data_IF_020816305908
#
_entry.id   IF_020816305908
#
_cell.length_a   1.000
_cell.length_b   1.000
_cell.length_c   1.000
_cell.angle_alpha   90.00
_cell.angle_beta   90.00
_cell.angle_gamma   90.00
#
_symmetry.space_group_name_H-M   'P 1'
#
loop_
_entity.id
_entity.type
_entity.pdbx_description
1 polymer ?
#
# COMPACT_ATOMS: atom_id res chain seq x y z
N UNK A 1 3.64 8.91 21.81
CA UNK A 1 4.32 9.61 22.00
C UNK A 1 5.30 9.92 23.37
N UNK A 2 6.33 9.30 23.37
CA UNK A 2 7.04 9.31 24.99
C UNK A 2 7.84 10.24 25.20
N UNK A 3 8.59 10.41 26.11
CA UNK A 3 8.95 11.93 26.47
C UNK A 3 9.88 12.15 25.54
N UNK A 4 10.55 11.43 24.83
CA UNK A 4 11.70 12.43 23.64
C UNK A 4 11.55 12.40 22.17
N UNK A 5 10.19 12.46 21.77
CA UNK A 5 9.76 12.58 20.66
C UNK A 5 8.65 13.54 20.62
N UNK A 6 9.03 14.41 19.50
CA UNK A 6 8.05 15.94 19.54
C UNK A 6 6.92 15.51 18.51
N UNK A 7 7.06 14.38 17.37
CA UNK A 7 5.94 14.42 16.57
C UNK A 7 6.47 12.88 15.99
N UNK A 8 5.20 12.03 15.57
CA UNK A 8 5.55 10.67 15.25
C UNK A 8 4.82 10.63 13.71
N UNK A 9 5.05 9.97 12.64
CA UNK A 9 4.32 9.17 11.84
C UNK A 9 3.49 7.75 11.93
N UNK A 10 2.45 7.75 11.57
CA UNK A 10 2.11 6.06 12.06
C UNK A 10 0.90 5.59 11.17
N UNK A 11 1.02 4.82 11.17
CA UNK A 11 -0.65 3.87 10.05
C UNK A 11 -1.39 3.12 11.17
N UNK A 12 -2.46 3.40 11.00
CA UNK A 12 -3.71 3.45 11.50
C UNK A 12 -5.30 2.97 11.42
N UNK A 13 -6.35 2.55 11.58
CA UNK A 13 -7.50 2.45 11.27
C UNK A 13 -8.42 3.94 11.97
N UNK A 14 -7.56 4.53 13.34
CA UNK A 14 -8.16 5.38 13.62
C UNK A 14 -7.02 6.57 14.40
N UNK A 15 -7.06 7.39 14.30
CA UNK A 15 -6.30 8.03 15.65
C UNK A 15 -6.03 7.61 17.08
N UNK A 16 -4.69 7.35 16.94
CA UNK A 16 -4.95 6.87 19.09
C UNK A 16 -5.24 8.08 19.69
N UNK A 17 -5.85 7.41 20.93
CA UNK A 17 -6.41 7.70 21.99
C UNK A 17 -4.57 8.93 22.96
N UNK A 18 -5.26 9.73 23.52
CA UNK A 18 -4.61 10.66 23.76
C UNK A 18 -3.63 11.62 23.48
N UNK A 19 -3.41 11.60 22.17
CA UNK A 19 -3.04 12.34 21.29
C UNK A 19 -3.26 12.89 20.34
N UNK A 20 -2.82 14.07 19.19
CA UNK A 20 -3.73 14.28 18.52
C UNK A 20 -2.76 14.11 16.95
N UNK A 21 -3.46 13.67 16.41
CA UNK A 21 -3.85 12.56 15.10
C UNK A 21 -4.23 13.67 13.94
N UNK A 22 -3.62 13.92 13.03
CA UNK A 22 -3.88 14.64 11.64
C UNK A 22 -3.98 13.44 10.65
N UNK A 23 -4.54 13.12 9.87
CA UNK A 23 -4.72 12.49 8.47
C UNK A 23 -3.98 13.02 7.66
N UNK A 24 -3.15 11.86 7.43
CA UNK A 24 -1.87 12.95 5.86
C UNK A 24 -2.98 12.29 4.05
N UNK A 25 -2.95 10.54 4.59
CA UNK A 25 -3.28 10.38 3.24
C UNK A 25 -4.08 8.76 3.75
N UNK A 26 -5.20 8.45 2.79
CA UNK A 26 -5.27 6.95 2.97
C UNK A 26 -3.81 5.72 2.36
N UNK A 27 -3.89 5.00 2.88
CA UNK A 27 -2.92 3.92 3.08
C UNK A 27 -3.59 2.84 1.99
N UNK A 28 -2.86 2.90 0.98
CA UNK A 28 -3.13 1.96 -0.03
C UNK A 28 -2.93 0.51 -0.18
N UNK A 29 -3.11 -0.59 -0.11
CA UNK A 29 -2.35 -1.69 -0.73
C UNK A 29 -3.02 -2.22 -1.86
N UNK A 30 -1.96 -2.49 -2.82
CA UNK A 30 -2.75 -3.01 -4.27
C UNK A 30 -1.93 -3.73 -4.82
N UNK A 31 -2.19 -4.99 -5.44
CA UNK A 31 -2.12 -6.32 -5.91
C UNK A 31 -1.08 -5.63 -6.84
N UNK A 32 0.03 -6.30 -7.42
CA UNK A 32 0.91 -5.88 -7.86
C UNK A 32 1.60 -6.72 -8.77
N UNK A 33 1.85 -6.78 -10.20
CA UNK A 33 2.89 -8.02 -11.12
C UNK A 33 3.17 -7.06 -11.82
N UNK A 34 5.12 -7.21 -12.09
CA UNK A 34 5.49 -6.87 -13.06
C UNK A 34 4.88 -7.23 -14.50
N UNK A 35 4.75 -6.26 -15.73
CA UNK A 35 4.59 -7.13 -17.44
C UNK A 35 5.40 -8.17 -17.11
N UNK A 36 6.46 -8.12 -17.11
CA UNK A 36 7.40 -9.41 -17.24
C UNK A 36 6.41 -11.04 -16.91
N UNK A 37 6.34 -10.81 -15.79
CA UNK A 37 5.43 -11.14 -14.92
C UNK A 37 4.30 -12.19 -15.61
N UNK A 38 3.49 -11.08 -16.18
CA UNK A 38 1.94 -11.00 -16.60
C UNK A 38 2.26 -11.76 -18.02
N UNK A 39 3.32 -11.58 -18.87
CA UNK A 39 3.76 -12.16 -19.88
C UNK A 39 3.99 -13.66 -20.09
N UNK A 40 4.09 -14.29 -18.79
CA UNK A 40 4.82 -15.67 -18.72
C UNK A 40 3.35 -16.26 -18.18
N UNK A 41 2.73 -15.56 -17.26
CA UNK A 41 2.23 -16.53 -16.32
C UNK A 41 0.26 -16.25 -16.85
N UNK A 42 0.03 -15.00 -17.53
CA UNK A 42 -0.91 -14.12 -17.30
C UNK A 42 -1.40 -13.48 -16.51
N UNK A 43 -2.16 -12.73 -16.44
CA UNK A 43 -2.96 -11.70 -14.93
C UNK A 43 -4.74 -12.33 -14.73
N UNK A 44 -4.23 -12.85 -13.54
CA UNK A 44 -5.00 -12.96 -12.68
C UNK A 44 -6.89 -12.32 -13.05
N UNK A 45 -7.68 -12.45 -13.87
CA UNK A 45 -8.97 -12.07 -13.61
C UNK A 45 -9.80 -11.91 -12.66
N UNK A 46 -9.94 -12.89 -11.36
CA UNK A 46 -10.60 -12.77 -10.29
C UNK A 46 -10.09 -13.05 -8.87
N UNK A 47 -10.74 -12.98 -7.81
CA UNK A 47 -9.69 -13.45 -6.72
C UNK A 47 -8.95 -14.98 -6.50
N UNK A 48 -9.65 -15.72 -6.86
CA UNK A 48 -9.63 -17.61 -7.34
C UNK A 48 -8.79 -17.64 -8.04
N UNK A 49 -8.34 -16.47 -9.03
CA UNK A 49 -7.38 -16.73 -9.97
C UNK A 49 -5.72 -16.86 -9.42
N UNK A 50 -5.72 -16.46 -7.93
CA UNK A 50 -4.23 -15.96 -7.19
C UNK A 50 -3.95 -17.41 -6.78
N UNK A 51 -4.77 -18.24 -6.54
CA UNK A 51 -4.65 -19.64 -6.02
C UNK A 51 -3.56 -20.17 -7.36
N UNK A 52 -3.94 -19.71 -8.72
CA UNK A 52 -2.80 -20.36 -9.48
C UNK A 52 -1.58 -20.05 -10.45
N UNK A 53 -1.33 -18.39 -9.03
CA UNK A 53 -0.29 -17.47 -9.36
C UNK A 53 0.88 -17.70 -8.29
N UNK A 54 2.28 -17.23 -8.15
CA UNK A 54 3.22 -17.14 -7.49
C UNK A 54 2.51 -15.95 -6.50
N UNK A 55 2.27 -15.62 -5.31
CA UNK A 55 2.40 -14.66 -4.56
C UNK A 55 3.28 -14.54 -3.45
N UNK A 56 3.54 -13.31 -3.01
CA UNK A 56 4.26 -12.69 -1.92
C UNK A 56 3.89 -12.77 -0.93
N UNK A 57 3.94 -12.98 0.28
CA UNK A 57 3.12 -12.65 1.63
C UNK A 57 4.16 -11.93 3.20
N UNK A 58 3.70 -10.80 2.71
CA UNK A 58 4.73 -9.76 3.85
C UNK A 58 4.45 -11.00 5.63
N UNK A 59 6.05 -10.51 6.36
CA UNK A 59 5.28 -11.01 7.61
C UNK A 59 5.63 -9.94 8.18
N UNK A 60 4.78 -9.83 9.22
CA UNK A 60 4.68 -8.49 10.25
C UNK A 60 5.52 -8.22 11.16
N UNK A 61 6.30 -7.54 11.51
CA UNK A 61 7.11 -7.39 12.11
C UNK A 61 6.93 -7.43 13.46
N UNK A 62 5.90 -6.87 14.18
CA UNK A 62 5.20 -6.65 15.39
C UNK A 62 4.72 -7.79 15.62
N UNK A 63 4.32 -8.67 14.95
CA UNK A 63 3.60 -9.89 15.56
C UNK A 63 4.59 -10.98 14.73
N UNK A 64 4.98 -11.34 14.01
CA UNK A 64 5.53 -12.26 12.73
C UNK A 64 4.58 -12.96 11.93
N UNK A 65 3.35 -13.02 12.47
CA UNK A 65 2.64 -13.43 11.62
C UNK A 65 2.42 -13.07 9.80
N UNK A 66 2.18 -13.73 9.32
CA UNK A 66 1.79 -13.73 7.74
C UNK A 66 0.70 -12.43 7.43
N UNK A 67 0.63 -11.28 6.95
CA UNK A 67 -0.36 -10.11 6.50
C UNK A 67 -1.27 -10.89 5.77
N UNK A 68 -2.38 -11.07 5.90
CA UNK A 68 -3.66 -11.29 5.26
C UNK A 68 -3.70 -10.59 3.74
N UNK A 69 -4.33 -10.98 3.48
CA UNK A 69 -4.73 -10.10 1.99
C UNK A 69 -6.17 -10.02 2.40
N UNK A 70 -6.85 -8.77 2.16
CA UNK A 70 -8.00 -8.70 2.19
C UNK A 70 -8.76 -7.64 1.17
N UNK A 71 -9.95 -7.73 0.84
CA UNK A 71 -10.35 -7.50 0.13
C UNK A 71 -11.76 -6.54 -0.32
N UNK A 72 -11.80 -5.67 -1.00
CA UNK A 72 -13.45 -5.36 -0.86
C UNK A 72 -14.27 -6.21 -2.14
N UNK A 73 -15.24 -6.63 -1.47
CA UNK A 73 -16.39 -7.41 -2.47
C UNK A 73 -17.64 -7.02 -2.08
N UNK A 74 -18.53 -6.06 -2.91
CA UNK A 74 -19.18 -5.37 -2.58
C UNK A 74 -19.44 -4.44 -1.50
N UNK A 75 -20.36 -4.45 -0.83
CA UNK A 75 -20.13 -3.47 0.30
C UNK A 75 -19.39 -4.36 1.89
N UNK A 76 -18.15 -5.61 1.31
CA UNK A 76 -18.14 -6.34 2.82
C UNK A 76 -16.36 -6.32 2.17
N UNK A 77 -15.60 -5.96 3.48
CA UNK A 77 -14.41 -6.42 3.20
C UNK A 77 -14.09 -8.08 3.94
N UNK A 78 -13.67 -8.99 2.56
CA UNK A 78 -13.25 -10.01 3.19
C UNK A 78 -11.98 -10.55 3.36
N UNK A 79 -11.61 -10.86 4.29
CA UNK A 79 -10.05 -11.80 4.20
C UNK A 79 -9.70 -13.21 3.07
N UNK A 80 -8.78 -12.84 2.27
CA UNK A 80 -8.54 -13.91 1.23
C UNK A 80 -7.16 -14.77 1.49
N UNK A 81 -7.01 -15.79 2.19
CA UNK A 81 -5.97 -16.81 2.11
C UNK A 81 -5.35 -16.89 1.12
N UNK A 82 -3.69 -16.55 1.15
CA UNK A 82 -2.92 -16.65 -0.39
C UNK A 82 -2.01 -17.92 0.38
N UNK A 83 -1.88 -18.77 -0.19
CA UNK A 83 -0.36 -19.77 0.10
C UNK A 83 0.93 -18.78 -0.71
N UNK A 84 1.44 -18.46 0.45
CA UNK A 84 2.77 -18.09 -0.52
C UNK A 84 3.98 -19.09 -1.47
N UNK A 85 4.02 -18.16 -2.13
CA UNK A 85 5.53 -18.87 -2.75
C UNK A 85 6.90 -18.34 -2.44
N UNK A 86 6.69 -16.76 -1.67
CA UNK A 86 7.68 -16.08 -1.35
C UNK A 86 7.05 -15.79 0.37
N UNK A 87 8.02 -15.45 1.18
CA UNK A 87 8.00 -15.06 2.50
C UNK A 87 8.78 -13.79 2.86
N UNK A 88 8.38 -12.22 3.21
CA UNK A 88 9.25 -11.26 2.65
C UNK A 88 8.67 -10.66 4.10
N UNK A 89 9.74 -9.82 4.90
CA UNK A 89 9.45 -9.22 6.16
C UNK A 89 10.23 -7.45 5.64
N UNK A 90 10.59 -8.19 4.14
CA UNK A 90 11.75 -5.80 4.03
C UNK A 90 10.16 -5.69 2.56
N UNK A 91 10.13 -4.39 3.22
CA UNK A 91 8.98 -3.61 1.98
C UNK A 91 9.86 -3.81 0.34
N UNK A 92 10.86 -3.16 0.69
CA UNK A 92 11.72 -3.01 -0.38
C UNK A 92 12.19 -4.05 -1.34
N UNK A 93 12.71 -5.47 -0.27
CA UNK A 93 13.00 -6.35 -0.79
C UNK A 93 11.62 -7.12 -1.43
N UNK A 94 10.48 -7.19 -1.40
CA UNK A 94 9.03 -7.34 -1.61
C UNK A 94 8.99 -6.86 -2.74
N UNK A 95 9.28 -5.52 -2.85
CA UNK A 95 8.86 -4.64 -4.38
C UNK A 95 10.33 -5.01 -5.56
N UNK A 96 11.40 -5.15 -4.95
CA UNK A 96 12.23 -6.22 -5.99
C UNK A 96 11.77 -6.75 -6.24
N UNK A 97 11.13 -8.16 -5.77
CA UNK A 97 10.97 -9.19 -6.16
C UNK A 97 9.57 -9.32 -7.14
N UNK A 98 8.80 -8.24 -6.68
CA UNK A 98 8.00 -8.35 -7.67
C UNK A 98 8.28 -7.77 -9.12
N UNK A 99 8.38 -6.73 -9.15
CA UNK A 99 9.59 -5.90 -10.03
C UNK A 99 10.46 -6.99 -11.14
N UNK A 100 10.99 -7.30 -10.67
CA UNK A 100 12.05 -8.75 -10.82
C UNK A 100 10.99 -9.93 -11.96
N UNK A 101 9.59 -9.85 -11.94
CA UNK A 101 8.57 -10.92 -11.63
C UNK A 101 8.65 -12.40 -11.01
N UNK A 102 9.19 -12.32 -9.89
CA UNK A 102 9.24 -13.35 -9.64
C UNK A 102 7.74 -13.83 -8.45
N UNK A 103 6.67 -13.34 -8.53
CA UNK A 103 5.75 -13.24 -7.87
C UNK A 103 4.75 -11.82 -8.03
N UNK A 104 3.49 -12.29 -7.77
CA UNK A 104 2.78 -10.64 -7.51
C UNK A 104 2.58 -10.57 -5.96
N UNK A 105 2.83 -8.96 -6.05
CA UNK A 105 3.08 -8.95 -4.26
C UNK A 105 1.64 -7.99 -4.01
N UNK A 106 1.34 -7.49 -2.88
CA UNK A 106 0.47 -6.83 -2.11
C UNK A 106 1.31 -5.89 -1.86
N UNK A 107 1.66 -4.64 -2.33
CA UNK A 107 2.89 -3.84 -1.47
C UNK A 107 1.65 -2.05 -1.91
N UNK A 108 2.13 -1.44 -0.71
CA UNK A 108 1.89 -0.32 -0.34
C UNK A 108 1.47 0.70 -1.85
N UNK A 109 0.53 1.38 -1.78
CA UNK A 109 0.56 2.40 -2.79
C UNK A 109 1.80 3.14 -2.95
N UNK A 110 1.80 4.03 -1.68
CA UNK A 110 3.53 4.62 -1.31
C UNK A 110 4.67 4.32 -2.31
N UNK A 111 4.97 2.90 -2.25
CA UNK A 111 6.04 2.31 -2.89
C UNK A 111 5.53 1.88 -4.23
N UNK A 112 4.32 1.49 -4.56
CA UNK A 112 3.87 1.45 -6.04
C UNK A 112 3.85 2.34 -6.55
N UNK A 113 3.37 3.48 -6.02
CA UNK A 113 3.18 5.00 -7.51
C UNK A 113 4.17 4.92 -8.12
N UNK A 114 5.58 5.00 -7.60
CA UNK A 114 6.51 5.58 -9.00
C UNK A 114 6.48 4.38 -10.19
N UNK A 115 6.50 3.47 -9.52
CA UNK A 115 6.35 1.90 -10.90
C UNK A 115 5.28 1.66 -11.25
N UNK A 116 4.07 2.14 -11.12
CA UNK A 116 2.63 2.07 -11.61
C UNK A 116 2.60 3.06 -12.90
N UNK A 117 3.07 3.98 -12.41
CA UNK A 117 3.15 5.38 -13.10
C UNK A 117 3.90 5.25 -14.47
N UNK A 118 5.07 4.46 -14.54
CA UNK A 118 6.53 4.29 -15.14
C UNK A 118 6.11 3.04 -16.03
N UNK A 119 4.91 2.18 -15.86
CA UNK A 119 4.10 0.94 -16.13
C UNK A 119 5.14 -0.18 -15.98
N UNK A 120 5.92 0.09 -15.20
CA UNK A 120 7.15 -1.09 -14.43
C UNK A 120 6.14 -1.77 -13.02
N UNK A 121 5.31 -1.47 -12.59
CA UNK A 121 4.47 -2.27 -11.87
C UNK A 121 3.14 -2.36 -13.10
N UNK A 122 2.32 -3.31 -13.24
CA UNK A 122 0.59 -3.43 -13.17
C UNK A 122 0.23 -3.74 -11.64
N UNK A 123 -0.76 -2.61 -11.60
CA UNK A 123 -2.03 -3.24 -10.35
C UNK A 123 -2.95 -3.69 -11.28
N UNK A 124 -3.39 -5.03 -10.66
CA UNK A 124 -4.17 -5.94 -10.77
C UNK A 124 -5.20 -5.66 -9.53
N UNK A 125 -6.55 -6.19 -9.97
CA UNK A 125 -8.03 -6.82 -9.20
C UNK A 125 -7.61 -5.27 -8.71
N UNK A 126 -8.36 -4.22 -8.87
CA UNK A 126 -8.03 -2.93 -8.57
C UNK A 126 -9.69 -2.58 -8.26
N UNK A 127 -10.38 -3.12 -9.13
CA UNK A 127 -11.79 -2.80 -8.07
C UNK A 127 -12.23 -3.48 -7.29
N UNK A 128 -10.90 -4.44 -6.40
CA UNK A 128 -11.03 -4.87 -4.80
C UNK A 128 -10.53 -4.11 -3.82
N UNK A 129 -9.48 -3.17 -4.53
CA UNK A 129 -9.14 -2.49 -3.72
C UNK A 129 -9.68 -1.38 -2.82
N UNK A 130 -9.12 -1.19 -1.87
CA UNK A 130 -9.49 -0.45 -1.00
C UNK A 130 -8.71 -0.11 0.46
N UNK A 131 -8.80 1.44 0.99
CA UNK A 131 -8.18 1.76 2.30
C UNK A 131 -8.41 1.79 3.65
N UNK A 132 -7.28 -0.06 3.77
CA UNK A 132 -7.65 -0.77 5.22
C UNK A 132 -7.43 0.72 6.39
N UNK A 133 -6.62 1.13 6.16
CA UNK A 133 -5.81 2.44 7.05
C UNK A 133 -5.54 3.55 6.25
N UNK A 134 -4.48 4.13 7.21
CA UNK A 134 -4.48 5.69 6.74
C UNK A 134 -3.23 6.37 7.26
N UNK A 135 -2.31 7.28 6.97
CA UNK A 135 -1.07 7.71 7.54
C UNK A 135 -1.02 8.60 8.13
N UNK A 136 -1.07 8.76 9.16
CA UNK A 136 -1.45 10.09 10.53
C UNK A 136 -0.20 10.50 10.62
N UNK A 137 -0.42 11.44 11.06
CA UNK A 137 0.85 12.32 11.61
C UNK A 137 0.16 12.96 13.43
N UNK A 138 1.16 12.64 14.37
CA UNK A 138 0.93 12.62 15.47
C UNK A 138 1.70 13.17 16.46
N UNK A 139 1.38 14.11 17.68
CA UNK A 139 1.85 14.80 18.53
C UNK A 139 0.97 15.32 19.92
N UNK A 140 1.92 15.55 21.00
CA UNK A 140 1.27 16.07 21.95
C UNK A 140 0.48 17.47 21.90
N UNK A 141 0.28 18.27 23.26
CA UNK A 141 -0.56 19.06 23.51
C UNK A 141 -0.26 20.37 22.44
N UNK A 142 -1.48 20.79 21.91
CA UNK A 142 -1.40 22.20 21.04
C UNK A 142 -0.68 23.67 22.11
N UNK A 143 -1.15 23.33 23.33
CA UNK A 143 -0.65 24.15 24.37
C UNK A 143 0.91 24.24 24.60
N UNK A 144 1.55 23.60 24.61
CA UNK A 144 3.40 23.36 24.82
C UNK A 144 3.91 23.36 24.15
N UNK A 145 3.62 23.52 22.35
CA UNK A 145 4.40 22.65 21.38
C UNK A 145 5.44 24.12 20.92
N UNK A 146 6.79 23.68 20.84
CA UNK A 146 8.02 24.58 20.55
C UNK A 146 7.52 25.33 19.07
N UNK A 147 7.39 26.20 18.64
CA UNK A 147 7.25 26.58 17.02
C UNK A 147 7.96 26.15 15.84
N UNK A 148 8.99 25.89 16.57
CA UNK A 148 10.01 24.69 15.25
C UNK A 148 8.90 23.82 14.86
N UNK A 149 8.30 22.85 15.88
CA UNK A 149 7.56 21.81 15.72
C UNK A 149 6.36 21.95 15.08
N UNK A 150 5.75 22.80 15.59
CA UNK A 150 4.65 23.76 14.30
C UNK A 150 4.67 23.64 13.17
N UNK A 151 5.49 24.09 12.89
CA UNK A 151 6.69 24.72 11.66
C UNK A 151 6.21 23.59 10.69
N UNK A 152 7.13 22.40 11.79
CA UNK A 152 7.12 20.73 10.49
C UNK A 152 5.93 20.08 10.74
N UNK A 153 4.78 20.57 11.83
CA UNK A 153 3.30 19.30 11.06
C UNK A 153 3.13 20.23 9.96
N UNK A 154 2.98 21.89 10.33
CA UNK A 154 2.35 22.31 9.16
C UNK A 154 2.90 22.18 7.86
N UNK A 155 4.21 22.16 7.39
CA UNK A 155 4.92 21.89 6.50
C UNK A 155 4.70 20.51 6.02
N UNK A 156 4.85 19.35 7.05
CA UNK A 156 4.52 17.91 6.65
C UNK A 156 2.90 17.97 6.09
N UNK A 157 1.56 18.27 6.47
CA UNK A 157 0.28 18.19 6.15
C UNK A 157 0.32 18.75 4.73
N UNK A 158 1.09 20.51 4.77
CA UNK A 158 1.03 20.88 3.36
C UNK A 158 1.04 20.13 2.25
N UNK A 159 2.50 19.04 2.78
CA UNK A 159 3.57 18.43 1.29
C UNK A 159 2.44 17.30 1.44
N UNK A 160 2.20 16.24 2.21
CA UNK A 160 1.89 15.25 2.50
C UNK A 160 0.48 14.93 2.28
N UNK A 161 -0.42 15.49 2.64
CA UNK A 161 -1.76 15.44 3.04
C UNK A 161 -2.63 15.23 1.26
N UNK A 162 -2.89 14.03 0.86
CA UNK A 162 -3.50 13.71 -0.24
C UNK A 162 -2.57 13.80 -1.24
N UNK A 163 -1.12 13.74 -1.46
CA UNK A 163 -0.50 14.22 -2.40
C UNK A 163 0.14 13.31 -3.66
N UNK A 164 -0.14 13.32 -4.36
CA UNK A 164 -0.38 12.18 -5.87
C UNK A 164 0.94 11.46 -5.70
N UNK A 165 1.97 12.08 -5.24
CA UNK A 165 3.38 11.26 -5.03
C UNK A 165 3.14 9.89 -4.02
N UNK A 166 2.18 9.82 -3.13
CA UNK A 166 2.02 8.67 -2.30
C UNK A 166 0.65 8.03 -2.61
N UNK A 167 -0.34 8.37 -2.94
CA UNK A 167 -2.01 8.24 -3.61
C UNK A 167 -1.92 8.07 -5.32
N UNK A 168 -2.52 7.24 -5.75
CA UNK A 168 -2.92 6.77 -6.91
C UNK A 168 -4.08 6.59 -6.54
N UNK A 169 -5.09 7.70 -7.59
CA UNK A 169 -6.59 7.62 -8.11
C UNK A 169 -7.10 6.29 -8.23
N UNK A 170 -8.12 6.47 -8.46
CA UNK A 170 -8.77 5.02 -8.59
C UNK A 170 -8.69 5.07 -10.45
N UNK A 171 -9.12 6.29 -10.70
CA UNK A 171 -8.95 6.47 -11.95
C UNK A 171 -7.45 5.93 -13.18
N UNK A 172 -6.26 6.47 -12.27
CA UNK A 172 -5.40 5.77 -12.23
C UNK A 172 -5.04 5.02 -12.68
N UNK A 173 -5.20 3.74 -11.43
CA UNK A 173 -5.45 2.33 -10.80
C UNK A 173 -5.80 1.73 -12.22
N UNK A 174 -7.26 2.01 -12.68
CA UNK A 174 -7.96 1.38 -13.53
C UNK A 174 -7.17 1.51 -14.72
N UNK A 175 -6.76 2.54 -15.17
CA UNK A 175 -6.39 2.86 -16.69
C UNK A 175 -4.94 1.76 -16.85
N UNK A 176 -4.23 1.77 -15.63
CA UNK A 176 -2.38 1.47 -15.17
C UNK A 176 -3.28 -0.40 -15.18
N UNK A 177 -4.12 -0.76 -14.69
CA UNK A 177 -4.61 -1.91 -14.97
C UNK A 177 -4.70 -2.38 -16.55
N UNK A 178 -5.63 -1.80 -17.13
CA UNK A 178 -6.25 -1.98 -18.49
C UNK A 178 -5.15 -1.92 -19.35
N UNK A 179 -3.98 -0.69 -19.18
CA UNK A 179 -2.87 -0.81 -20.08
C UNK A 179 -2.02 -1.99 -19.76
N UNK A 180 -1.46 -2.10 -18.47
CA UNK A 180 -0.67 -3.79 -18.02
C UNK A 180 -1.56 -4.97 -18.76
N UNK A 181 -2.81 -5.23 -18.75
CA UNK A 181 -3.56 -6.56 -19.14
C UNK A 181 -3.32 -6.60 -20.64
N UNK A 182 -3.66 -5.45 -21.29
CA UNK A 182 -3.53 -5.42 -22.53
C UNK A 182 -2.25 -6.10 -23.44
N UNK A 183 -1.00 -5.45 -22.96
CA UNK A 183 0.46 -5.13 -23.40
C UNK A 183 0.92 -6.80 -22.96
N UNK A 184 0.31 -7.21 -21.71
CA UNK A 184 0.64 -9.08 -21.37
C UNK A 184 -0.19 -9.73 -22.53
N UNK A 185 -1.22 -9.47 -23.61
CA UNK A 185 -1.67 -10.24 -24.20
C UNK A 185 -1.34 -10.17 -25.66
N UNK A 186 -0.34 -9.40 -26.31
CA UNK A 186 0.20 -8.75 -27.30
C UNK A 186 1.68 -9.65 -27.46
#
# INVERSE_FOLDING_TARGET
VEDRVDVGFRVGTSPAEGVIARKLFPLQLLVCAAPSYLAQHGAPATLSDLASHRCSVFRLPTTGKLQTWSFKVDDSIIDYPVVPSLCINDETLETEAVLAGHAIGLLTGVTAAPFVRSGRLVPLLTAHAFPRASVFIYYGSRAAQPTRVRAFIDLAVLRMSDNPAFVLTDDELAQAEARGRAAARA
#
